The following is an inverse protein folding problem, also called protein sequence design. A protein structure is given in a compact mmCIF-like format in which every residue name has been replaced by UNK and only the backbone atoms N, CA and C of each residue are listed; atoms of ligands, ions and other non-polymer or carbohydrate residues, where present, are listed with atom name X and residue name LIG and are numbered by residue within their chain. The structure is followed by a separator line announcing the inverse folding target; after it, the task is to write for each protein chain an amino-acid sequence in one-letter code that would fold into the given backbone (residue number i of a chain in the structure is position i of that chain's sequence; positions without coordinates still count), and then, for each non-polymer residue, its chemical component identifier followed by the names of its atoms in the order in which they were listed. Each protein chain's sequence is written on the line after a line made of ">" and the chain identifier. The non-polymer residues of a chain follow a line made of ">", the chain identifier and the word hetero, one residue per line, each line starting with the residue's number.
data_IF_688393168619
#
_entry.id   IF_688393168619
#
_cell.length_a   1.000
_cell.length_b   1.000
_cell.length_c   1.000
_cell.angle_alpha   90.00
_cell.angle_beta   90.00
_cell.angle_gamma   90.00
#
_symmetry.space_group_name_H-M   'P 1'
#
loop_
_entity.id
_entity.type
_entity.pdbx_description
1 polymer ?
#
# COMPACT_ATOMS: atom_id res chain seq x y z
N UNK A 1 61.67 -26.11 28.11
CA UNK A 1 60.51 -25.37 27.31
C UNK A 1 59.92 -24.43 27.67
N UNK A 2 60.17 -23.32 26.54
CA UNK A 2 59.59 -22.23 26.11
C UNK A 2 58.52 -22.37 24.82
N UNK A 3 56.95 -23.10 25.08
CA UNK A 3 56.18 -23.25 24.37
C UNK A 3 55.61 -21.51 23.92
N UNK A 4 56.25 -21.02 22.48
CA UNK A 4 55.19 -20.09 22.04
C UNK A 4 54.11 -20.31 21.63
N UNK A 5 53.03 -19.88 22.44
CA UNK A 5 51.56 -19.48 21.90
C UNK A 5 51.25 -18.70 21.15
N UNK A 6 51.25 -19.36 19.51
CA UNK A 6 50.69 -18.53 18.82
C UNK A 6 49.09 -18.00 18.90
N UNK A 7 49.39 -16.33 19.12
CA UNK A 7 47.66 -16.38 19.47
C UNK A 7 47.62 -16.12 17.91
N UNK A 8 46.76 -16.61 17.62
CA UNK A 8 45.98 -16.77 16.11
C UNK A 8 45.45 -15.52 16.07
N UNK A 9 46.01 -14.55 14.81
CA UNK A 9 45.78 -13.37 14.66
C UNK A 9 43.83 -13.16 14.12
N UNK A 10 43.75 -12.87 15.56
CA UNK A 10 42.10 -11.89 15.45
C UNK A 10 41.98 -11.34 14.83
N UNK A 11 40.80 -11.98 13.81
CA UNK A 11 40.26 -11.74 12.78
C UNK A 11 39.86 -10.28 12.56
N UNK A 12 40.49 -9.62 11.88
CA UNK A 12 40.25 -8.19 12.28
C UNK A 12 39.25 -7.37 11.72
N UNK A 13 38.30 -7.23 11.93
CA UNK A 13 37.21 -6.39 12.21
C UNK A 13 37.30 -5.19 11.48
N UNK A 14 37.00 -5.10 9.93
CA UNK A 14 37.05 -4.86 8.63
C UNK A 14 36.37 -3.24 9.47
N UNK A 15 36.87 -2.33 9.39
CA UNK A 15 36.31 -0.87 9.61
C UNK A 15 35.62 -0.70 8.40
N UNK A 16 34.72 -0.63 8.89
CA UNK A 16 33.12 -0.28 8.24
C UNK A 16 33.48 1.10 8.21
N UNK A 17 33.77 1.53 6.66
CA UNK A 17 33.89 3.15 6.46
C UNK A 17 32.84 3.38 6.31
N UNK A 18 32.10 4.87 7.10
CA UNK A 18 31.52 5.21 6.40
C UNK A 18 30.42 5.89 4.99
N UNK A 19 29.38 4.73 4.69
CA UNK A 19 29.42 4.41 3.06
C UNK A 19 27.92 5.25 3.34
N UNK A 20 28.07 6.78 2.92
CA UNK A 20 27.13 7.50 2.30
C UNK A 20 25.78 6.99 1.70
N UNK A 21 24.74 7.44 2.59
CA UNK A 21 23.48 6.61 1.67
C UNK A 21 23.01 6.76 0.48
N UNK A 22 23.47 8.34 -0.01
CA UNK A 22 22.97 8.96 -1.34
C UNK A 22 24.26 8.00 -2.38
N UNK A 23 25.16 8.46 -1.97
CA UNK A 23 26.60 8.01 -3.31
C UNK A 23 26.69 6.56 -3.17
N UNK A 24 26.72 6.12 -2.02
CA UNK A 24 27.03 4.79 -1.63
C UNK A 24 26.08 3.47 -1.96
N UNK A 25 24.77 4.27 -1.76
CA UNK A 25 23.80 2.73 -1.87
C UNK A 25 22.60 3.20 -2.85
N UNK A 26 22.22 4.67 -2.74
CA UNK A 26 21.39 4.71 -3.64
C UNK A 26 22.03 4.82 -5.06
N UNK A 27 22.87 5.60 -5.73
CA UNK A 27 23.29 5.11 -7.10
C UNK A 27 23.96 4.55 -7.19
N UNK A 28 24.00 3.46 -6.68
CA UNK A 28 24.58 2.09 -6.77
C UNK A 28 23.52 1.49 -7.28
N UNK A 29 22.40 1.18 -6.64
CA UNK A 29 21.13 0.46 -6.80
C UNK A 29 20.24 0.88 -8.13
N UNK A 30 20.68 2.21 -8.36
CA UNK A 30 20.14 2.88 -9.58
C UNK A 30 20.86 2.53 -10.84
N UNK A 31 21.81 2.41 -10.77
CA UNK A 31 22.96 1.64 -11.75
C UNK A 31 22.59 0.53 -12.23
N UNK A 32 22.17 -0.26 -11.00
CA UNK A 32 21.87 -2.35 -10.55
C UNK A 32 20.86 -2.44 -11.45
N UNK A 33 19.89 -0.91 -11.42
CA UNK A 33 18.56 -1.59 -12.24
C UNK A 33 18.32 -1.99 -13.16
N UNK A 34 17.69 -3.25 -13.67
CA UNK A 34 17.00 -3.54 -15.10
C UNK A 34 16.16 -3.27 -15.03
N UNK A 35 15.67 -2.78 -16.69
CA UNK A 35 14.24 -2.63 -16.62
C UNK A 35 13.13 -3.68 -17.06
N UNK A 36 11.94 -4.03 -16.24
CA UNK A 36 11.26 -5.24 -16.46
C UNK A 36 9.94 -5.18 -17.07
N UNK A 37 9.17 -5.72 -17.86
CA UNK A 37 7.90 -5.57 -18.46
C UNK A 37 6.95 -4.93 -17.51
N UNK A 38 6.74 -5.61 -16.35
CA UNK A 38 5.61 -5.63 -15.31
C UNK A 38 6.16 -5.62 -13.92
N UNK A 39 5.23 -4.80 -13.48
CA UNK A 39 5.66 -4.08 -11.94
C UNK A 39 6.10 -5.30 -10.82
N UNK A 40 5.29 -6.27 -10.93
CA UNK A 40 5.83 -7.43 -9.99
C UNK A 40 7.53 -7.59 -10.53
N UNK A 41 7.85 -7.44 -11.13
CA UNK A 41 9.01 -8.35 -11.78
C UNK A 41 10.08 -7.04 -11.62
N UNK A 42 9.57 -6.06 -11.96
CA UNK A 42 10.44 -4.68 -11.36
C UNK A 42 10.65 -4.47 -9.98
N UNK A 43 9.30 -5.07 -8.88
CA UNK A 43 9.82 -4.61 -7.72
C UNK A 43 10.41 -5.73 -7.28
N UNK A 44 10.52 -6.97 -7.96
CA UNK A 44 11.62 -8.42 -7.64
C UNK A 44 13.14 -7.96 -7.55
N UNK A 45 13.20 -7.05 -8.48
CA UNK A 45 14.30 -7.16 -9.20
C UNK A 45 14.98 -5.70 -8.70
N UNK A 46 14.33 -4.91 -8.27
CA UNK A 46 14.66 -3.73 -7.40
C UNK A 46 15.24 -4.12 -5.95
N UNK A 47 14.17 -4.81 -5.54
CA UNK A 47 14.61 -5.67 -4.09
C UNK A 47 16.15 -6.62 -3.99
N UNK A 48 16.58 -7.56 -5.29
CA UNK A 48 17.36 -8.03 -5.28
C UNK A 48 18.40 -7.19 -5.59
N UNK A 49 18.52 -6.27 -6.43
CA UNK A 49 19.65 -5.18 -6.71
C UNK A 49 19.91 -4.00 -4.99
N UNK A 50 18.93 -3.56 -4.55
CA UNK A 50 19.03 -3.56 -3.00
C UNK A 50 19.87 -4.04 -2.12
N UNK A 51 19.43 -5.68 -2.29
CA UNK A 51 20.27 -6.74 -0.80
C UNK A 51 21.41 -6.40 -1.81
N UNK A 52 21.62 -6.86 -3.00
CA UNK A 52 23.05 -7.22 -3.49
C UNK A 52 23.68 -6.09 -2.72
N UNK A 53 23.57 -4.47 -3.48
CA UNK A 53 24.20 -3.57 -2.91
C UNK A 53 24.45 -3.31 -1.05
N UNK A 54 23.07 -3.49 -0.57
CA UNK A 54 23.41 -3.27 1.19
C UNK A 54 24.02 -4.43 1.16
N UNK A 55 24.61 -5.44 0.52
CA UNK A 55 24.90 -6.71 1.31
C UNK A 55 26.61 -6.52 0.94
N UNK A 56 27.37 -5.68 -0.06
CA UNK A 56 28.59 -5.23 -0.37
C UNK A 56 28.47 -3.99 0.34
N UNK A 57 27.94 -3.04 1.27
CA UNK A 57 28.32 -2.55 2.17
C UNK A 57 28.61 -2.56 3.26
N UNK A 58 28.79 -3.58 3.86
CA UNK A 58 28.56 -4.62 4.68
C UNK A 58 27.31 -4.87 5.85
N UNK A 59 26.28 -4.32 5.64
CA UNK A 59 24.72 -4.40 6.01
C UNK A 59 24.58 -5.81 6.42
N UNK A 60 23.50 -6.26 7.41
CA UNK A 60 23.03 -7.29 7.85
C UNK A 60 22.87 -7.49 6.88
N UNK A 61 23.01 -8.73 6.93
CA UNK A 61 22.80 -9.87 5.75
C UNK A 61 21.43 -10.74 6.02
N UNK A 62 20.71 -11.16 7.13
CA UNK A 62 19.04 -11.49 7.40
C UNK A 62 19.10 -10.01 8.54
N UNK A 63 18.39 -9.14 7.61
CA UNK A 63 17.23 -8.24 8.15
C UNK A 63 15.29 -9.09 8.26
N UNK A 64 15.28 -9.31 9.04
CA UNK A 64 13.66 -9.51 9.65
C UNK A 64 13.12 -8.58 9.53
N UNK A 65 12.42 -8.24 8.15
CA UNK A 65 11.81 -7.62 7.90
C UNK A 65 10.45 -7.88 8.88
N UNK A 66 9.64 -7.78 10.16
CA UNK A 66 8.29 -8.23 10.17
C UNK A 66 7.47 -8.51 9.11
N UNK A 67 6.58 -9.39 9.18
CA UNK A 67 5.65 -9.27 8.24
C UNK A 67 4.66 -8.26 8.27
N UNK A 68 4.30 -7.84 9.34
CA UNK A 68 3.35 -6.86 9.53
C UNK A 68 3.92 -5.66 10.31
N UNK A 69 4.25 -4.18 9.98
CA UNK A 69 4.82 -3.32 9.90
C UNK A 69 3.99 -3.17 11.04
N UNK A 70 4.78 -2.23 11.86
CA UNK A 70 4.04 -2.21 13.98
C UNK A 70 3.38 -0.70 13.28
N UNK A 71 2.15 -0.83 12.59
CA UNK A 71 1.14 0.17 13.37
C UNK A 71 0.98 0.85 14.07
N UNK A 72 1.79 1.94 15.20
CA UNK A 72 0.91 2.69 16.16
C UNK A 72 -0.18 2.62 16.34
N UNK A 73 -1.19 1.89 17.41
CA UNK A 73 -2.33 1.37 17.57
C UNK A 73 -3.30 2.82 17.78
N UNK A 74 -2.74 3.91 17.59
CA UNK A 74 -3.62 5.25 17.44
C UNK A 74 -4.50 4.91 15.84
N UNK A 75 -5.37 4.14 15.93
CA UNK A 75 -6.74 3.83 14.81
C UNK A 75 -7.28 4.99 14.66
N UNK A 76 -6.69 6.58 14.48
CA UNK A 76 -7.79 7.65 14.32
C UNK A 76 -7.57 8.51 13.21
N UNK A 77 -7.90 9.39 12.81
CA UNK A 77 -7.18 10.60 12.03
C UNK A 77 -6.42 10.36 10.64
N UNK A 78 -6.41 11.70 9.65
CA UNK A 78 -5.66 11.17 8.42
C UNK A 78 -4.34 10.05 8.76
N UNK A 79 -4.11 10.11 9.86
CA UNK A 79 -2.39 9.61 10.08
C UNK A 79 -2.36 8.68 8.84
N UNK A 80 -3.42 7.14 8.55
CA UNK A 80 -3.16 6.27 7.91
C UNK A 80 -3.32 6.68 6.45
N UNK A 81 -3.92 8.07 6.38
CA UNK A 81 -3.83 8.16 4.89
C UNK A 81 -2.17 9.04 4.49
N UNK A 82 -2.18 9.62 5.44
CA UNK A 82 -0.43 10.50 4.72
C UNK A 82 0.50 9.28 4.14
N UNK A 83 0.73 8.00 4.85
CA UNK A 83 1.75 7.19 4.13
C UNK A 83 1.11 6.74 2.59
N UNK A 84 -0.16 6.94 2.28
CA UNK A 84 -0.50 6.13 1.25
C UNK A 84 -0.68 7.46 0.54
N UNK A 85 -0.93 8.22 0.74
CA UNK A 85 -0.80 9.44 -0.10
C UNK A 85 0.33 10.06 -0.53
N UNK A 86 1.60 9.83 0.27
CA UNK A 86 2.31 9.90 -0.24
C UNK A 86 3.53 9.33 -0.82
N UNK A 87 2.79 7.81 -0.90
CA UNK A 87 3.17 6.43 -1.52
C UNK A 87 2.62 7.08 -3.09
N UNK A 88 1.09 7.27 -3.03
CA UNK A 88 0.43 7.37 -4.53
C UNK A 88 0.79 9.16 -5.20
N UNK A 89 1.43 9.98 -4.42
CA UNK A 89 2.12 11.26 -5.18
C UNK A 89 3.07 10.70 -5.14
N UNK A 90 4.47 10.05 -4.90
CA UNK A 90 5.62 9.48 -5.07
C UNK A 90 5.11 8.28 -6.33
N UNK A 91 4.55 7.70 -6.42
CA UNK A 91 4.06 6.81 -7.46
C UNK A 91 3.37 7.37 -8.64
N UNK A 92 2.70 8.59 -8.58
CA UNK A 92 2.08 9.81 -9.99
C UNK A 92 3.23 10.32 -9.75
N UNK A 93 3.94 10.41 -9.70
CA UNK A 93 4.96 11.06 -9.91
C UNK A 93 6.70 10.91 -10.56
N UNK A 94 6.82 9.01 -9.95
CA UNK A 94 7.41 8.24 -10.64
C UNK A 94 6.62 7.66 -12.44
N UNK A 95 5.19 7.19 -12.08
CA UNK A 95 4.96 6.84 -13.43
C UNK A 95 4.51 8.05 -14.71
N UNK A 96 5.59 8.89 -14.76
CA UNK A 96 5.78 9.76 -15.47
C UNK A 96 5.93 9.92 -16.77
N UNK A 97 4.27 9.58 -17.51
CA UNK A 97 4.11 9.77 -18.54
C UNK A 97 2.49 10.54 -18.52
N UNK A 98 2.11 10.88 -20.09
CA UNK A 98 1.01 11.55 -20.26
C UNK A 98 0.06 10.59 -20.56
N UNK A 99 0.21 8.88 -20.62
CA UNK A 99 -0.82 8.48 -20.50
C UNK A 99 -1.27 7.79 -19.48
N UNK A 100 -0.72 7.96 -18.35
CA UNK A 100 -0.58 7.59 -17.11
C UNK A 100 -1.64 8.35 -16.30
N UNK A 101 -1.40 9.97 -16.87
CA UNK A 101 -2.24 10.61 -16.31
C UNK A 101 -3.59 11.13 -16.93
N UNK A 102 -3.89 10.62 -18.61
CA UNK A 102 -5.05 10.28 -18.96
C UNK A 102 -6.11 9.18 -18.49
N UNK A 103 -5.03 8.21 -18.36
CA UNK A 103 -5.89 6.91 -17.72
C UNK A 103 -6.28 7.22 -16.51
N UNK A 104 -5.72 7.85 -15.41
CA UNK A 104 -6.57 8.15 -14.31
C UNK A 104 -7.75 9.24 -14.77
N UNK A 105 -7.86 9.97 -15.28
CA UNK A 105 -8.57 10.81 -15.50
C UNK A 105 -10.08 9.68 -16.50
N UNK A 106 -9.44 8.97 -17.14
CA UNK A 106 -11.16 8.56 -17.52
C UNK A 106 -11.25 7.01 -16.59
N UNK A 107 -10.83 6.91 -15.58
CA UNK A 107 -10.23 5.70 -14.60
C UNK A 107 -11.91 6.72 -13.76
N UNK A 108 -11.33 8.05 -13.14
CA UNK A 108 -12.02 8.82 -12.32
C UNK A 108 -13.17 8.88 -13.03
N UNK A 109 -13.62 9.24 -14.18
CA UNK A 109 -14.65 9.80 -14.70
C UNK A 109 -15.60 8.29 -14.59
N UNK A 110 -14.63 7.32 -15.26
CA UNK A 110 -15.63 6.01 -14.98
C UNK A 110 -16.31 5.86 -13.29
N UNK A 111 -15.43 5.43 -12.76
CA UNK A 111 -15.77 5.57 -11.54
C UNK A 111 -16.96 6.57 -10.56
N UNK A 112 -16.34 7.75 -11.12
CA UNK A 112 -17.93 8.74 -11.05
C UNK A 112 -19.48 8.35 -11.91
N UNK A 113 -19.31 8.29 -12.74
CA UNK A 113 -20.55 7.63 -13.63
C UNK A 113 -21.00 6.85 -12.98
N UNK A 114 -20.43 5.60 -12.58
CA UNK A 114 -20.79 3.93 -12.00
C UNK A 114 -21.75 4.80 -10.87
N UNK A 115 -20.92 5.34 -9.62
CA UNK A 115 -21.70 5.82 -8.55
C UNK A 115 -22.89 6.96 -8.55
N UNK A 116 -22.65 7.60 -9.51
CA UNK A 116 -24.00 8.38 -9.92
C UNK A 116 -25.08 7.23 -10.77
N UNK A 117 -24.99 6.19 -11.19
CA UNK A 117 -25.70 5.38 -11.87
C UNK A 117 -26.34 4.43 -10.82
N UNK A 118 -25.66 4.17 -9.82
CA UNK A 118 -25.67 3.33 -8.06
C UNK A 118 -26.72 4.32 -7.46
N UNK A 119 -26.56 5.39 -7.43
CA UNK A 119 -27.16 6.72 -6.77
C UNK A 119 -29.05 6.42 -7.54
N UNK A 120 -28.75 6.49 -8.52
CA UNK A 120 -30.25 6.81 -9.39
C UNK A 120 -30.84 5.18 -9.21
N UNK A 121 -29.97 3.96 -9.29
CA UNK A 121 -30.25 2.80 -9.19
C UNK A 121 -31.34 2.23 -7.31
N UNK A 122 -30.41 3.23 -6.48
CA UNK A 122 -30.83 3.01 -5.44
C UNK A 122 -32.04 4.27 -5.12
N UNK A 123 -31.67 4.55 -5.43
CA UNK A 123 -33.09 5.89 -5.45
C UNK A 123 -34.75 5.50 -5.88
N UNK A 124 -33.96 4.36 -7.53
CA UNK A 124 -35.43 3.97 -7.86
C UNK A 124 -36.02 2.59 -7.10
N UNK A 125 -34.99 1.94 -6.43
CA UNK A 125 -34.91 0.70 -5.44
C UNK A 125 -36.09 1.00 -4.30
N UNK A 126 -35.85 2.53 -3.50
CA UNK A 126 -36.32 3.32 -2.84
C UNK A 126 -37.63 3.86 -2.74
N UNK A 127 -37.96 3.81 -4.30
CA UNK A 127 -39.22 4.28 -4.29
C UNK A 127 -40.08 3.40 -4.24
N UNK A 128 -39.69 1.99 -5.23
CA UNK A 128 -40.38 0.57 -5.53
C UNK A 128 -41.07 0.49 -3.66
N UNK A 129 -39.89 0.64 -2.66
CA UNK A 129 -40.64 0.37 -1.12
C UNK A 129 -40.97 1.61 -0.21
N UNK A 130 -41.33 1.93 -1.17
CA UNK A 130 -41.77 3.58 -0.18
C UNK A 130 -43.15 3.85 0.12
N UNK A 131 -43.04 3.34 1.75
CA UNK A 131 -44.52 2.93 2.32
C UNK A 131 -44.36 1.70 2.82
N UNK A 132 -43.67 0.63 2.52
CA UNK A 132 -43.40 -0.48 3.03
C UNK A 132 -43.37 -0.34 4.62
N UNK A 133 -44.00 -0.64 5.59
CA UNK A 133 -43.17 -0.90 7.15
C UNK A 133 -43.58 -1.85 7.62
N UNK A 134 -42.73 -2.47 8.39
CA UNK A 134 -43.29 -3.43 9.31
C UNK A 134 -43.66 -2.91 10.84
N UNK A 135 -44.58 -3.99 10.96
CA UNK A 135 -45.53 -3.56 12.35
C UNK A 135 -45.78 -4.69 13.38
N UNK A 136 -45.58 -4.85 14.66
CA UNK A 136 -45.42 -5.39 15.59
C UNK A 136 -46.79 -6.33 15.34
N UNK A 137 -46.85 -7.60 15.35
CA UNK A 137 -48.25 -8.38 15.07
C UNK A 137 -48.38 -8.32 16.74
N UNK A 138 -50.02 -8.97 17.32
CA UNK A 138 -50.57 -9.06 18.37
C UNK A 138 -50.08 -10.56 18.99
N UNK A 139 -49.61 -11.06 17.66
CA UNK A 139 -49.18 -12.94 18.17
C UNK A 139 -47.48 -12.97 18.54
N UNK A 140 -46.53 -11.78 18.49
CA UNK A 140 -45.11 -11.56 18.89
C UNK A 140 -44.37 -11.74 17.34
N UNK A 141 -45.13 -11.62 16.24
CA UNK A 141 -44.19 -11.26 15.47
C UNK A 141 -44.16 -9.89 14.53
N UNK A 142 -43.44 -9.82 13.64
CA UNK A 142 -43.93 -8.52 12.64
C UNK A 142 -44.38 -8.55 11.04
N UNK A 143 -45.55 -8.10 11.15
CA UNK A 143 -46.38 -8.10 9.75
C UNK A 143 -45.35 -6.88 8.51
N UNK A 144 -45.70 -7.49 7.17
CA UNK A 144 -45.44 -6.37 6.26
C UNK A 144 -46.87 -5.48 6.35
N UNK A 145 -46.19 -3.84 5.75
CA UNK A 145 -47.89 -3.58 5.91
C UNK A 145 -47.48 -2.09 5.18
N UNK A 146 -48.07 -1.85 3.84
CA UNK A 146 -48.31 -0.77 2.81
C UNK A 146 -48.77 0.34 3.88
N UNK A 147 -48.00 1.72 4.03
CA UNK A 147 -48.65 3.19 4.62
C UNK A 147 -50.02 3.58 3.07
N UNK A 148 -50.76 3.47 3.55
CA UNK A 148 -51.66 3.74 2.87
C UNK A 148 -51.62 5.48 2.36
N UNK A 149 -51.22 6.01 1.29
CA UNK A 149 -51.26 7.56 1.14
C UNK A 149 -52.55 7.81 0.62
N UNK A 150 -52.46 9.23 1.39
CA UNK A 150 -53.29 10.31 1.42
C UNK A 150 -53.22 10.71 0.47
N UNK A 151 -54.02 10.50 -0.77
CA UNK A 151 -54.14 11.21 -2.03
C UNK A 151 -55.24 12.68 -1.74
N UNK A 152 -54.31 13.82 -1.35
CA UNK A 152 -55.20 15.42 -1.94
C UNK A 152 -55.54 15.50 -3.17
#
# INVERSE_FOLDING_TARGET
>A
MKTKRNFGMGVRKRKRGDVSFRRGIVQKITKALKPAPTLKKAAVNALKAAKLVVKKAGGKKRVRLPRIIPFDHKSGGILPLLPILAALGSLGALAGGASAVAKTVIDTKTAQKKLEEDRRHNKAMESIGKGLYLKRNAKGGFGLFLKRQKNF
#
